data_IF_736639388906
#
_entry.id   IF_736639388906
#
_cell.length_a   1.000
_cell.length_b   1.000
_cell.length_c   1.000
_cell.angle_alpha   90.00
_cell.angle_beta   90.00
_cell.angle_gamma   90.00
#
_symmetry.space_group_name_H-M   'P 1'
#
loop_
_entity.id
_entity.type
_entity.pdbx_description
1 polymer ?
#
# COMPACT_ATOMS: atom_id res chain seq x y z
N UNK A 1 10.67 15.26 -8.32
CA UNK A 1 10.34 13.86 -8.02
C UNK A 1 10.30 13.36 -8.62
N UNK A 2 10.74 12.46 -9.45
CA UNK A 2 10.71 11.86 -10.50
C UNK A 2 9.48 10.71 -10.50
N UNK A 3 8.07 11.19 -11.74
CA UNK A 3 6.83 10.65 -11.90
C UNK A 3 6.17 10.31 -12.94
N UNK A 4 7.28 9.16 -12.90
CA UNK A 4 7.44 7.79 -14.21
C UNK A 4 6.76 6.86 -14.09
N UNK A 5 5.88 6.89 -12.70
CA UNK A 5 4.92 6.07 -12.51
C UNK A 5 3.35 6.14 -12.83
N UNK A 6 3.34 8.02 -12.89
CA UNK A 6 2.34 8.58 -13.27
C UNK A 6 1.46 8.52 -14.60
N UNK A 7 0.93 7.88 -14.91
CA UNK A 7 0.92 7.46 -16.60
C UNK A 7 -0.24 8.18 -17.51
N UNK A 8 0.20 8.95 -18.22
CA UNK A 8 -1.06 9.40 -19.15
C UNK A 8 -1.14 8.79 -20.51
N UNK A 9 -2.82 8.34 -20.62
CA UNK A 9 -3.31 8.23 -20.14
C UNK A 9 -3.41 6.84 -18.59
N UNK A 10 -3.78 7.39 -17.68
CA UNK A 10 -4.39 6.75 -16.49
C UNK A 10 -4.71 5.02 -16.80
N UNK A 11 -3.74 4.45 -15.77
CA UNK A 11 -4.16 2.95 -15.98
C UNK A 11 -3.73 2.11 -14.75
N UNK A 12 -5.08 1.29 -14.44
CA UNK A 12 -4.83 0.13 -13.02
C UNK A 12 -4.49 -0.60 -13.92
N UNK A 13 -3.20 -1.24 -14.72
CA UNK A 13 -2.98 -2.00 -15.13
C UNK A 13 -2.00 -2.08 -14.07
N UNK A 14 -1.31 -3.26 -13.35
CA UNK A 14 -0.27 -3.73 -12.63
C UNK A 14 1.08 -3.52 -13.71
N UNK A 15 2.00 -2.00 -13.67
CA UNK A 15 3.43 -2.21 -13.85
C UNK A 15 4.22 -2.34 -12.96
N UNK A 16 4.17 -3.66 -12.85
CA UNK A 16 5.70 -4.61 -11.87
C UNK A 16 6.62 -4.39 -13.13
N UNK A 17 7.79 -4.25 -11.91
CA UNK A 17 9.35 -4.26 -13.08
C UNK A 17 10.17 -4.92 -11.88
N UNK A 18 10.91 -5.82 -12.61
CA UNK A 18 11.80 -6.56 -11.36
C UNK A 18 12.93 -5.50 -10.67
N UNK A 19 12.91 -5.75 -9.34
CA UNK A 19 13.76 -4.93 -8.69
C UNK A 19 14.84 -6.17 -7.79
N UNK A 20 16.08 -5.77 -7.57
CA UNK A 20 17.46 -6.15 -7.01
C UNK A 20 17.73 -5.21 -6.13
N UNK A 21 17.14 -3.83 -6.16
CA UNK A 21 17.17 -3.44 -4.92
C UNK A 21 17.20 -3.83 -3.64
N UNK A 22 17.55 -3.28 -2.40
CA UNK A 22 17.46 -3.03 -0.66
C UNK A 22 16.01 -3.57 -0.79
N UNK A 23 15.42 -4.45 0.31
CA UNK A 23 13.59 -4.94 0.17
C UNK A 23 13.42 -4.11 1.13
N UNK A 24 13.85 -3.67 2.03
CA UNK A 24 13.58 -2.86 3.14
C UNK A 24 14.73 -2.05 3.93
N UNK A 25 14.51 -0.78 4.19
CA UNK A 25 15.47 0.36 5.19
C UNK A 25 15.67 -0.28 6.31
N UNK A 26 16.52 -0.65 6.42
CA UNK A 26 17.62 -1.22 7.54
C UNK A 26 17.86 0.01 8.89
N UNK A 27 17.63 1.44 8.03
CA UNK A 27 18.29 2.17 9.19
C UNK A 27 17.02 3.18 9.48
N UNK A 28 15.74 2.42 9.82
CA UNK A 28 14.22 3.55 9.60
C UNK A 28 14.08 4.51 10.12
N UNK A 29 13.54 5.57 9.64
CA UNK A 29 13.36 7.17 9.71
C UNK A 29 12.06 6.81 11.02
N UNK A 30 12.75 7.33 11.80
CA UNK A 30 12.04 7.52 13.58
C UNK A 30 10.57 7.91 13.42
N UNK A 31 10.40 8.58 12.06
CA UNK A 31 8.92 9.17 12.22
C UNK A 31 7.95 8.25 11.80
N UNK A 32 8.81 7.06 11.04
CA UNK A 32 7.60 6.17 10.63
C UNK A 32 7.12 5.16 12.20
N UNK A 33 8.14 4.95 13.03
CA UNK A 33 8.19 4.22 14.05
C UNK A 33 7.07 5.08 15.15
N UNK A 34 7.56 6.28 15.47
CA UNK A 34 6.56 7.23 16.20
C UNK A 34 5.00 6.80 15.90
N UNK A 35 4.85 7.54 14.43
CA UNK A 35 3.21 7.06 13.41
C UNK A 35 3.14 5.84 14.18
N UNK A 36 3.61 4.75 13.74
CA UNK A 36 3.21 3.30 13.76
C UNK A 36 2.41 3.00 14.90
N UNK A 37 3.34 3.61 16.17
CA UNK A 37 2.79 3.62 17.71
C UNK A 37 1.74 4.12 18.06
N UNK A 38 1.11 4.94 17.45
CA UNK A 38 0.04 6.00 17.62
C UNK A 38 -1.18 5.39 16.66
N UNK A 39 -0.63 4.55 15.62
CA UNK A 39 -1.69 4.03 14.85
C UNK A 39 -1.95 2.68 15.56
N UNK A 40 -1.21 1.63 16.15
CA UNK A 40 -1.57 0.24 17.58
C UNK A 40 -2.25 1.06 18.52
N UNK A 41 -1.70 2.22 19.17
CA UNK A 41 -2.37 2.60 20.19
C UNK A 41 -4.20 3.00 20.00
N UNK A 42 -4.31 2.93 18.44
CA UNK A 42 -5.81 3.67 18.26
C UNK A 42 -6.76 2.56 17.36
N UNK A 43 -6.03 1.37 16.62
CA UNK A 43 -6.90 0.58 15.96
C UNK A 43 -6.25 -1.19 16.63
N UNK A 44 -5.66 -1.17 17.23
CA UNK A 44 -5.32 -2.79 17.53
C UNK A 44 -5.31 -3.53 16.97
N UNK A 45 -6.81 -4.41 16.92
CA UNK A 45 -6.74 -5.97 15.71
C UNK A 45 -7.20 -5.70 14.78
N UNK A 46 -7.44 -4.13 14.21
CA UNK A 46 -7.68 -3.53 12.94
C UNK A 46 -6.88 -3.19 11.65
N UNK A 47 -5.71 -3.31 12.29
CA UNK A 47 -4.00 -3.28 11.81
C UNK A 47 -2.99 -4.06 11.46
N UNK A 48 -3.13 -5.21 12.44
CA UNK A 48 -2.39 -6.54 12.26
C UNK A 48 -2.74 -7.61 12.51
N UNK A 49 -2.19 -8.72 12.28
CA UNK A 49 -2.72 -9.77 12.82
C UNK A 49 -2.01 -11.43 12.24
N UNK A 50 -2.57 -12.23 12.29
CA UNK A 50 -2.38 -13.49 11.63
C UNK A 50 -3.17 -14.72 11.94
N UNK A 51 -3.76 -15.02 10.10
CA UNK A 51 -4.71 -16.66 11.01
C UNK A 51 -4.04 -17.89 11.51
N UNK A 52 -4.90 -18.64 11.56
CA UNK A 52 -4.85 -20.49 12.11
C UNK A 52 -3.37 -20.72 11.20
N UNK A 53 -3.71 -20.57 9.82
CA UNK A 53 -2.89 -21.43 8.78
C UNK A 53 -1.39 -20.32 9.01
N UNK A 54 -1.54 -19.27 8.96
CA UNK A 54 -0.21 -18.94 9.46
C UNK A 54 0.72 -19.02 10.31
N UNK A 55 0.13 -19.69 11.78
CA UNK A 55 0.67 -19.88 13.20
C UNK A 55 1.04 -21.26 12.87
N UNK A 56 0.19 -22.25 11.60
CA UNK A 56 0.72 -24.13 11.83
C UNK A 56 1.99 -23.59 10.68
N UNK A 57 1.95 -22.96 9.80
CA UNK A 57 2.82 -23.17 8.74
C UNK A 57 4.10 -22.04 9.49
N UNK A 58 4.25 -21.78 10.69
CA UNK A 58 5.36 -20.91 11.29
C UNK A 58 5.74 -19.48 10.20
N UNK A 59 4.76 -19.13 9.37
CA UNK A 59 5.34 -17.68 9.28
C UNK A 59 5.56 -16.74 9.45
N UNK A 60 5.22 -16.55 10.19
CA UNK A 60 6.15 -15.37 11.51
C UNK A 60 7.55 -15.33 11.55
N UNK A 61 7.22 -16.91 11.85
CA UNK A 61 9.17 -17.13 11.94
C UNK A 61 10.01 -16.91 11.02
N UNK A 62 9.42 -17.51 9.32
CA UNK A 62 9.88 -17.25 8.63
C UNK A 62 10.34 -15.95 7.62
N UNK A 63 8.90 -15.12 8.49
CA UNK A 63 9.48 -13.65 7.86
C UNK A 63 10.65 -12.73 9.08
N UNK A 64 11.00 -13.44 10.36
CA UNK A 64 11.66 -12.55 11.02
C UNK A 64 13.14 -13.09 10.43
N UNK A 65 13.11 -14.56 10.23
CA UNK A 65 14.69 -15.34 9.21
C UNK A 65 14.66 -14.22 8.48
N UNK A 66 13.87 -14.33 7.57
CA UNK A 66 13.90 -13.25 5.95
C UNK A 66 14.40 -11.84 6.47
N UNK A 67 14.11 -11.33 7.93
CA UNK A 67 14.12 -9.76 8.36
C UNK A 67 15.91 -10.28 8.79
N UNK A 68 15.99 -11.06 9.16
CA UNK A 68 17.69 -11.02 10.39
C UNK A 68 17.38 -10.55 11.35
N UNK A 69 15.83 -11.11 11.88
CA UNK A 69 15.30 -10.39 13.35
C UNK A 69 15.23 -11.96 14.56
N UNK A 70 15.66 -11.63 15.58
CA UNK A 70 15.08 -12.64 16.58
C UNK A 70 13.96 -13.35 16.56
N UNK A 71 13.73 -14.35 16.42
CA UNK A 71 12.37 -15.09 16.48
C UNK A 71 11.42 -15.25 17.52
N UNK A 72 11.94 -14.67 18.84
CA UNK A 72 10.76 -14.07 19.78
C UNK A 72 10.05 -12.65 19.48
N UNK A 73 10.24 -12.24 18.33
CA UNK A 73 9.95 -10.61 18.46
C UNK A 73 8.04 -11.28 17.83
N UNK A 74 6.95 -10.30 18.17
CA UNK A 74 5.34 -10.26 17.70
C UNK A 74 5.56 -9.54 16.59
N UNK A 75 4.37 -9.62 15.60
CA UNK A 75 3.94 -8.92 15.18
C UNK A 75 4.53 -7.35 15.57
N UNK A 76 3.67 -6.86 16.15
CA UNK A 76 3.61 -5.43 16.36
C UNK A 76 5.16 -4.86 16.53
N UNK A 77 6.02 -5.58 17.23
CA UNK A 77 7.47 -5.44 17.80
C UNK A 77 8.17 -5.19 16.55
N UNK A 78 7.64 -6.17 15.21
CA UNK A 78 8.74 -6.11 13.97
C UNK A 78 7.89 -4.95 13.63
N UNK A 79 6.25 -4.81 13.35
CA UNK A 79 6.24 -3.65 12.40
C UNK A 79 6.99 -2.27 13.10
N UNK A 80 7.09 -2.38 14.43
CA UNK A 80 7.77 -1.41 15.15
C UNK A 80 9.26 -1.08 14.56
N UNK A 81 9.67 -1.87 13.67
CA UNK A 81 11.45 -1.85 13.44
C UNK A 81 11.32 -1.48 12.02
N UNK A 82 9.85 -1.33 11.17
CA UNK A 82 10.13 -1.12 9.85
C UNK A 82 9.46 0.20 9.30
N UNK A 83 9.73 0.90 8.00
CA UNK A 83 9.08 2.07 7.59
C UNK A 83 7.61 1.38 7.24
N UNK A 84 7.70 0.52 6.51
CA UNK A 84 7.22 -0.32 5.62
C UNK A 84 5.90 -1.19 6.37
N UNK A 85 4.83 -0.96 5.82
CA UNK A 85 3.84 -1.94 6.33
C UNK A 85 4.22 -3.36 5.60
N UNK A 86 3.71 -4.32 6.11
CA UNK A 86 4.09 -5.92 5.35
C UNK A 86 2.63 -6.81 5.35
N UNK A 87 2.53 -7.47 4.51
CA UNK A 87 1.44 -8.85 4.33
C UNK A 87 2.55 -9.85 4.30
N UNK A 88 1.90 -10.93 4.28
CA UNK A 88 2.41 -12.45 3.86
C UNK A 88 1.28 -13.16 2.93
N UNK A 89 2.09 -13.26 1.77
CA UNK A 89 1.32 -13.96 1.26
C UNK A 89 1.73 -15.67 1.21
N UNK A 90 0.27 -16.68 1.65
CA UNK A 90 0.43 -17.67 1.73
C UNK A 90 -0.29 -18.81 0.57
N UNK A 91 0.25 -19.53 0.16
CA UNK A 91 -0.61 -19.97 -1.12
C UNK A 91 -1.83 -19.06 -2.09
N UNK A 92 -1.11 -18.11 -1.96
CA UNK A 92 -2.30 -16.75 -2.69
C UNK A 92 -3.27 -16.20 -1.87
N UNK A 93 -3.58 -16.65 -0.45
CA UNK A 93 -4.10 -15.89 0.71
C UNK A 93 -3.38 -14.91 1.67
N UNK A 94 -3.90 -13.89 2.16
CA UNK A 94 -3.00 -12.61 3.10
C UNK A 94 -3.15 -13.39 4.02
N UNK A 95 -2.00 -14.34 5.08
CA UNK A 95 -2.13 -14.80 6.01
C UNK A 95 -1.70 -14.39 7.30
N UNK A 96 -0.76 -13.22 7.50
CA UNK A 96 -0.16 -12.43 8.20
C UNK A 96 0.07 -10.66 7.80
N UNK A 97 0.09 -9.96 8.61
CA UNK A 97 0.64 -8.60 7.87
C UNK A 97 0.48 -7.59 9.20
N UNK A 98 0.81 -6.45 9.15
CA UNK A 98 0.78 -5.33 9.71
C UNK A 98 0.89 -4.02 8.83
N UNK A 99 -0.27 -3.36 8.40
CA UNK A 99 -0.94 -2.54 8.05
C UNK A 99 -1.16 -1.03 8.41
N UNK A 100 -0.37 0.02 8.94
CA UNK A 100 -0.14 0.69 9.83
C UNK A 100 -0.90 2.14 9.22
N UNK A 101 -0.68 2.20 7.54
CA UNK A 101 -0.52 3.09 7.14
C UNK A 101 -1.32 3.09 5.55
N UNK A 102 -2.56 2.06 6.42
CA UNK A 102 -3.51 1.68 4.98
C UNK A 102 -3.96 2.65 4.32
N UNK A 103 -4.42 3.04 2.57
CA UNK A 103 -4.95 3.83 1.65
C UNK A 103 -6.69 3.45 1.87
N UNK A 104 -7.35 3.92 2.85
CA UNK A 104 -8.87 3.95 2.76
C UNK A 104 -9.15 1.91 2.82
N UNK A 105 -8.65 1.26 3.26
CA UNK A 105 -8.98 -0.17 3.79
C UNK A 105 -8.92 -0.29 4.77
N UNK A 106 -9.44 -1.71 5.73
CA UNK A 106 -9.17 -2.26 7.09
C UNK A 106 -8.57 -3.52 6.89
N UNK A 107 -7.56 -3.65 7.49
CA UNK A 107 -6.33 -5.14 7.44
C UNK A 107 -7.56 -6.03 7.58
N UNK A 108 -8.66 -5.99 8.97
CA UNK A 108 -9.01 -7.57 9.58
C UNK A 108 -10.09 -8.07 8.13
N UNK A 109 -10.81 -6.70 7.39
CA UNK A 109 -11.56 -7.37 6.59
C UNK A 109 -10.58 -8.09 5.43
N UNK A 110 -9.76 -8.17 5.55
CA UNK A 110 -9.05 -8.91 4.23
C UNK A 110 -8.03 -9.97 4.49
N UNK A 111 -7.51 -10.17 5.98
CA UNK A 111 -7.27 -11.36 6.02
C UNK A 111 -7.67 -12.75 5.96
N UNK A 112 -6.78 -13.53 6.01
CA UNK A 112 -7.23 -14.85 5.30
C UNK A 112 -8.02 -14.72 4.00
N UNK A 113 -8.09 -13.80 3.17
CA UNK A 113 -9.03 -13.33 2.10
C UNK A 113 -7.52 -13.71 0.76
N UNK A 114 -8.11 -14.36 -0.36
CA UNK A 114 -6.94 -14.33 -1.54
C UNK A 114 -6.79 -12.78 -1.78
N UNK A 115 -6.00 -12.73 -3.24
CA UNK A 115 -5.87 -11.77 -4.01
C UNK A 115 -6.89 -10.96 -4.88
N UNK A 116 -7.98 -11.78 -4.96
CA UNK A 116 -9.18 -11.63 -5.86
C UNK A 116 -9.98 -10.31 -5.31
N UNK A 117 -10.02 -11.44 -4.05
CA UNK A 117 -11.04 -10.93 -2.72
C UNK A 117 -10.70 -9.32 -2.55
N UNK A 118 -9.33 -9.33 -1.85
CA UNK A 118 -8.48 -7.86 -1.46
C UNK A 118 -8.93 -7.25 -2.80
N UNK A 119 -8.76 -7.47 -3.74
CA UNK A 119 -8.77 -6.44 -4.91
C UNK A 119 -9.78 -6.37 -5.56
N UNK A 120 -10.94 -6.60 -5.33
CA UNK A 120 -12.30 -6.80 -5.80
C UNK A 120 -12.62 -4.98 -6.00
N UNK A 121 -12.41 -4.56 -4.85
CA UNK A 121 -13.18 -3.20 -4.99
C UNK A 121 -12.51 -2.26 -5.41
N UNK A 122 -11.53 -2.40 -6.54
CA UNK A 122 -10.63 -1.96 -7.13
C UNK A 122 -11.24 -1.46 -8.58
N UNK A 123 -11.57 -0.30 -8.77
CA UNK A 123 -12.22 0.28 -9.81
C UNK A 123 -11.24 -0.21 -11.46
N UNK A 124 -11.44 -0.57 -12.41
CA UNK A 124 -10.92 -0.94 -13.45
C UNK A 124 -9.68 -2.28 -13.23
N UNK A 125 -10.57 -3.39 -12.87
CA UNK A 125 -9.57 -3.88 -12.11
C UNK A 125 -9.34 -5.52 -13.23
N UNK A 126 -10.11 -5.35 -13.79
CA UNK A 126 -10.82 -6.79 -14.46
C UNK A 126 -9.33 -7.44 -14.83
N UNK A 127 -8.61 -7.01 -15.21
CA UNK A 127 -7.38 -7.78 -15.82
C UNK A 127 -6.46 -8.12 -14.79
N UNK A 128 -6.30 -7.35 -13.57
CA UNK A 128 -5.48 -7.59 -12.18
C UNK A 128 -6.09 -8.64 -11.74
N UNK A 129 -7.48 -8.98 -11.60
CA UNK A 129 -8.49 -10.28 -10.56
C UNK A 129 -8.15 -11.10 -11.90
N UNK A 130 -8.09 -11.29 -12.91
CA UNK A 130 -8.39 -12.36 -14.12
C UNK A 130 -6.55 -13.34 -13.98
N UNK A 131 -5.46 -12.01 -13.97
CA UNK A 131 -4.00 -12.70 -13.36
C UNK A 131 -3.97 -12.93 -12.36
N UNK A 132 -4.54 -12.82 -11.10
CA UNK A 132 -4.76 -12.86 -9.74
C UNK A 132 -3.62 -14.34 -9.09
N UNK A 133 -4.03 -15.34 -9.53
CA UNK A 133 -3.40 -16.47 -9.21
C UNK A 133 -1.91 -16.78 -9.71
N UNK A 134 -1.70 -16.02 -11.37
CA UNK A 134 -0.70 -16.33 -11.54
C UNK A 134 0.32 -15.36 -11.23
N UNK A 135 0.02 -14.13 -10.59
CA UNK A 135 0.57 -13.17 -9.98
C UNK A 135 1.16 -13.37 -8.63
N UNK A 136 -0.18 -14.20 -7.67
CA UNK A 136 0.31 -14.92 -6.55
C UNK A 136 1.84 -15.75 -6.97
N UNK A 137 2.01 -16.66 -7.73
CA UNK A 137 2.49 -17.12 -7.83
C UNK A 137 4.07 -17.62 -8.51
N UNK A 138 3.84 -15.77 -9.56
CA UNK A 138 5.04 -15.06 -9.70
C UNK A 138 6.08 -14.18 -8.14
N UNK A 139 5.15 -13.56 -7.50
CA UNK A 139 5.62 -13.28 -6.62
C UNK A 139 6.00 -14.05 -5.46
N UNK A 140 5.69 -15.66 -5.67
CA UNK A 140 6.75 -16.61 -4.98
C UNK A 140 8.13 -16.84 -5.69
N UNK A 141 8.40 -16.07 -6.66
CA UNK A 141 9.58 -16.27 -7.75
C UNK A 141 10.13 -15.54 -7.89
N UNK A 142 9.78 -14.04 -7.98
CA UNK A 142 10.50 -13.17 -8.84
C UNK A 142 10.07 -12.07 -7.60
N UNK A 143 11.25 -11.02 -7.00
CA UNK A 143 11.48 -10.01 -6.44
C UNK A 143 10.65 -8.89 -7.75
N UNK A 144 9.62 -8.28 -7.33
CA UNK A 144 8.76 -6.97 -8.25
C UNK A 144 8.77 -5.83 -7.22
N UNK A 145 8.63 -4.83 -7.91
CA UNK A 145 8.23 -3.93 -7.37
C UNK A 145 7.20 -2.85 -8.15
N UNK A 146 6.02 -2.20 -7.86
CA UNK A 146 5.44 -1.11 -8.29
C UNK A 146 5.28 0.18 -7.75
N UNK A 147 4.32 1.26 -8.55
CA UNK A 147 4.27 2.16 -7.36
C UNK A 147 2.74 1.91 -7.34
N UNK A 148 1.78 2.68 -7.08
CA UNK A 148 0.06 3.37 -6.82
C UNK A 148 0.22 4.87 -5.89
N UNK A 149 -0.17 5.47 -6.59
CA UNK A 149 -0.50 6.87 -6.48
C UNK A 149 -1.87 7.38 -6.00
N UNK A 150 -1.88 8.48 -5.46
CA UNK A 150 -3.13 9.16 -5.20
C UNK A 150 -2.63 10.71 -4.66
N UNK A 151 -3.93 11.70 -4.96
CA UNK A 151 -3.80 13.06 -4.11
C UNK A 151 -5.07 13.04 -3.13
N UNK A 152 -4.47 13.22 -2.03
CA UNK A 152 -5.98 13.13 -1.13
C UNK A 152 -5.74 14.68 0.09
N UNK A 153 -6.67 14.90 0.72
CA UNK A 153 -6.16 16.06 1.64
C UNK A 153 -6.02 15.77 2.80
N UNK A 154 -5.36 14.56 3.29
CA UNK A 154 -4.82 13.96 4.61
C UNK A 154 -3.18 13.89 4.40
N UNK A 155 -2.62 14.79 5.09
CA UNK A 155 -1.28 14.71 5.03
C UNK A 155 -0.55 13.75 6.17
N UNK A 156 -1.78 12.97 6.73
CA UNK A 156 -1.15 11.94 7.52
C UNK A 156 -0.34 10.44 6.82
N UNK A 157 0.07 9.54 7.23
CA UNK A 157 0.40 7.95 6.59
C UNK A 157 -0.21 7.51 6.65
N UNK A 158 -1.36 7.33 7.52
CA UNK A 158 -3.16 6.27 7.50
C UNK A 158 -3.65 7.17 7.04
N UNK A 159 -4.65 6.25 6.14
CA UNK A 159 -5.99 6.71 5.83
C UNK A 159 -6.84 5.80 6.42
N UNK A 160 -7.03 5.32 7.21
CA UNK A 160 -7.59 4.25 8.45
C UNK A 160 -9.57 4.51 7.82
N UNK A 161 -10.07 3.88 7.52
CA UNK A 161 -11.17 4.05 7.06
C UNK A 161 -12.28 4.80 8.55
N UNK A 162 -11.85 4.18 9.36
CA UNK A 162 -12.26 5.02 10.67
C UNK A 162 -11.60 6.63 11.22
N UNK A 163 -10.64 6.65 10.72
CA UNK A 163 -10.38 8.22 10.37
C UNK A 163 -10.73 8.95 9.53
N UNK A 164 -11.20 10.24 10.43
CA UNK A 164 -11.98 10.86 9.55
C UNK A 164 -11.08 11.79 8.55
N UNK A 165 -11.25 12.01 7.34
CA UNK A 165 -10.05 12.92 6.39
C UNK A 165 -10.38 14.41 6.74
N UNK A 166 -9.69 15.37 6.03
CA UNK A 166 -9.75 16.59 6.19
C UNK A 166 -10.80 17.28 4.96
N UNK A 167 -11.77 18.18 5.34
CA UNK A 167 -12.30 18.60 3.99
C UNK A 167 -11.68 19.49 3.14
N UNK A 168 -11.91 19.63 1.58
CA UNK A 168 -11.60 20.06 1.01
C UNK A 168 -11.35 21.35 0.91
N UNK A 169 -10.68 22.36 1.12
CA UNK A 169 -10.81 23.26 1.00
C UNK A 169 -9.85 24.27 -0.27
N UNK A 170 -8.84 23.99 -0.32
CA UNK A 170 -7.94 24.79 -1.28
C UNK A 170 -6.51 23.84 -1.54
N UNK A 171 -5.94 24.12 -2.61
CA UNK A 171 -4.62 23.56 -3.01
C UNK A 171 -3.85 23.30 -2.54
N UNK A 172 -3.35 24.26 -1.16
CA UNK A 172 -2.58 23.92 -0.45
C UNK A 172 -3.11 22.54 0.68
N UNK A 173 -4.30 22.56 1.01
CA UNK A 173 -4.62 21.26 1.52
C UNK A 173 -4.38 20.21 0.99
N UNK A 174 -3.85 19.82 -0.11
CA UNK A 174 -3.80 18.51 -1.08
C UNK A 174 -2.27 18.29 -1.17
N UNK A 175 -2.27 16.36 -0.90
CA UNK A 175 -1.17 16.26 -0.72
C UNK A 175 -0.77 14.47 -1.61
N UNK A 176 0.64 14.49 -2.56
CA UNK A 176 0.39 13.74 -3.16
C UNK A 176 1.01 12.58 -2.07
N UNK A 177 0.27 11.39 -2.06
CA UNK A 177 0.75 10.18 -1.47
C UNK A 177 1.10 9.15 -2.16
N UNK A 178 1.89 8.33 -2.19
CA UNK A 178 2.63 7.24 -2.99
C UNK A 178 2.52 6.46 -2.32
N UNK A 179 2.80 5.06 -2.77
CA UNK A 179 2.82 3.84 -2.25
C UNK A 179 4.10 3.45 -3.06
N UNK A 180 5.18 3.13 -2.86
CA UNK A 180 6.21 1.98 -3.35
C UNK A 180 5.75 0.45 -2.38
N UNK A 181 5.59 -0.52 -3.51
CA UNK A 181 4.99 -1.74 -3.14
C UNK A 181 6.15 -2.22 -3.98
N UNK A 182 6.92 -3.12 -2.87
CA UNK A 182 7.57 -4.54 -3.37
C UNK A 182 7.08 -5.70 -2.65
N UNK A 183 7.35 -6.95 -3.83
CA UNK A 183 6.86 -8.43 -3.30
C UNK A 183 8.21 -8.90 -3.67
N UNK A 184 8.50 -9.63 -2.58
CA UNK A 184 9.61 -10.61 -3.02
C UNK A 184 9.06 -11.99 -1.90
N UNK A 185 9.90 -13.47 -2.80
CA UNK A 185 9.34 -14.58 -2.55
C UNK A 185 10.24 -14.77 -0.97
N UNK A 186 9.51 -15.34 -0.30
CA UNK A 186 10.56 -16.10 1.02
C UNK A 186 10.75 -17.62 0.90
N UNK A 187 10.01 -18.72 0.08
CA UNK A 187 9.61 -19.90 -0.25
C UNK A 187 9.00 -19.74 -1.53
N UNK A 188 8.76 -21.30 -1.91
CA UNK A 188 8.03 -21.81 -2.90
C UNK A 188 6.48 -21.34 -3.11
N UNK A 189 6.05 -21.06 -1.73
CA UNK A 189 4.84 -20.83 -1.61
C UNK A 189 4.35 -19.52 -1.02
N UNK A 190 5.14 -18.98 -0.05
CA UNK A 190 5.05 -17.80 0.62
C UNK A 190 6.00 -16.33 0.45
N UNK A 191 5.09 -15.54 0.03
CA UNK A 191 5.84 -14.21 0.11
C UNK A 191 5.55 -13.02 0.55
N UNK A 192 6.19 -12.16 1.22
CA UNK A 192 6.58 -11.27 1.36
C UNK A 192 5.91 -10.06 0.50
N UNK A 193 4.79 -9.07 0.82
CA UNK A 193 4.66 -7.66 0.20
C UNK A 193 4.80 -6.88 0.68
N UNK A 194 5.82 -5.93 0.62
CA UNK A 194 5.93 -4.64 1.64
C UNK A 194 5.17 -3.10 0.99
N UNK A 195 4.83 -2.09 1.73
CA UNK A 195 4.26 -0.97 0.76
C UNK A 195 4.97 -0.31 2.14
N UNK A 196 5.67 0.96 1.36
CA UNK A 196 6.27 2.18 1.77
C UNK A 196 5.01 3.20 1.46
N UNK A 197 4.82 4.31 2.40
CA UNK A 197 4.12 4.78 2.34
C UNK A 197 4.89 6.60 2.34
N UNK A 198 4.32 7.55 1.03
CA UNK A 198 5.31 8.37 1.00
C UNK A 198 4.29 9.89 1.25
N UNK A 199 4.41 10.85 2.01
CA UNK A 199 3.14 11.59 1.76
C UNK A 199 3.69 13.27 1.41
N UNK A 200 3.49 14.00 0.35
CA UNK A 200 4.20 15.14 0.39
C UNK A 200 3.02 16.47 -0.05
N UNK A 201 3.39 17.37 0.36
CA UNK A 201 2.23 18.50 -0.16
C UNK A 201 2.57 18.67 -1.40
N UNK A 202 1.40 18.58 -2.11
CA UNK A 202 0.93 18.30 -3.50
C UNK A 202 1.63 19.78 -4.11
N UNK A 203 1.73 20.93 -4.11
CA UNK A 203 2.51 22.24 -4.43
C UNK A 203 4.04 21.81 -4.81
N UNK A 204 4.64 20.57 -3.81
CA UNK A 204 5.77 20.53 -3.83
C UNK A 204 6.30 20.21 -4.52
N UNK A 205 5.01 19.35 -4.90
CA UNK A 205 5.82 17.85 -6.25
C UNK A 205 4.91 18.33 -7.55
N UNK A 206 4.10 19.00 -7.67
CA UNK A 206 3.47 19.68 -8.28
C UNK A 206 3.67 19.47 -10.13
N UNK A 207 2.81 18.44 -11.01
CA UNK A 207 3.43 18.40 -12.51
C UNK A 207 2.20 18.43 -13.19
N UNK A 208 1.82 19.21 -14.04
CA UNK A 208 0.45 19.32 -15.42
C UNK A 208 0.44 17.02 -15.25
N UNK A 209 1.43 17.13 -15.46
CA UNK A 209 0.70 14.97 -15.84
C UNK A 209 0.29 14.65 -14.66
N UNK A 210 0.64 15.31 -13.91
CA UNK A 210 -0.86 14.84 -12.62
C UNK A 210 -2.63 14.85 -12.93
N UNK A 211 -2.58 16.10 -13.30
CA UNK A 211 -3.82 16.64 -13.34
C UNK A 211 -4.33 16.15 -15.19
N UNK A 212 -3.37 15.78 -15.92
CA UNK A 212 -3.84 15.38 -17.20
C UNK A 212 -3.76 13.50 -16.81
N UNK A 213 -3.42 13.13 -16.11
CA UNK A 213 -3.93 11.75 -15.25
C UNK A 213 -5.29 11.32 -14.96
N UNK A 214 -5.34 12.53 -13.48
CA UNK A 214 -6.96 12.36 -13.46
C UNK A 214 -7.65 12.44 -14.31
N UNK A 215 -7.30 13.42 -15.06
CA UNK A 215 -8.42 13.95 -15.97
C UNK A 215 -8.60 12.60 -17.13
N UNK A 216 -7.99 11.61 -17.06
CA UNK A 216 -8.45 10.65 -18.15
C UNK A 216 -8.74 9.66 -17.11
N UNK A 217 -8.84 9.47 -16.01
CA UNK A 217 -9.50 8.95 -15.33
C UNK A 217 -11.24 8.12 -15.44
N UNK A 218 -11.46 6.75 -15.70
CA UNK A 218 -12.93 6.87 -15.95
C UNK A 218 -13.78 7.19 -14.27
N UNK A 219 -14.75 7.26 -14.60
CA UNK A 219 -15.57 8.26 -13.15
C UNK A 219 -15.94 6.81 -12.10
N UNK A 220 -15.65 5.46 -12.34
CA UNK A 220 -15.63 4.40 -11.22
C UNK A 220 -14.19 4.48 -10.49
N UNK A 221 -13.15 4.74 -11.31
CA UNK A 221 -11.78 5.28 -10.85
C UNK A 221 -11.75 6.57 -10.02
N UNK A 222 -12.16 7.52 -10.65
CA UNK A 222 -12.21 8.85 -9.86
C UNK A 222 -13.24 8.62 -8.37
N UNK A 223 -14.23 7.80 -8.48
CA UNK A 223 -15.27 7.53 -7.19
C UNK A 223 -13.95 6.62 -6.45
N UNK A 224 -13.80 5.52 -6.55
CA UNK A 224 -12.98 4.61 -5.72
C UNK A 224 -11.69 5.26 -4.97
N UNK A 225 -11.82 6.35 -5.61
CA UNK A 225 -9.62 7.13 -5.42
C UNK A 225 -10.07 8.08 -4.50
N UNK A 226 -11.52 8.71 -4.44
CA UNK A 226 -12.12 10.05 -3.63
C UNK A 226 -11.49 10.93 -4.35
N UNK A 227 -11.29 10.73 -5.97
CA UNK A 227 -10.69 12.22 -6.61
C UNK A 227 -11.85 13.01 -7.38
N UNK A 228 -12.93 12.77 -7.02
CA UNK A 228 -14.47 13.70 -8.07
C UNK A 228 -13.98 15.25 -7.80
N UNK A 229 -14.53 15.50 -6.90
CA UNK A 229 -14.31 16.87 -5.67
C UNK A 229 -13.03 17.49 -6.20
N UNK A 230 -11.71 16.63 -6.31
CA UNK A 230 -10.53 17.62 -6.32
C UNK A 230 -10.01 17.37 -7.99
N UNK A 231 -10.28 16.51 -8.52
CA UNK A 231 -10.06 16.53 -9.95
C UNK A 231 -11.08 18.59 -10.50
N UNK A 232 -12.27 18.58 -10.12
CA UNK A 232 -13.31 19.40 -10.46
C UNK A 232 -12.37 20.95 -9.51
N UNK A 233 -11.53 20.73 -8.57
CA UNK A 233 -10.77 21.75 -7.96
C UNK A 233 -9.62 22.46 -8.90
N UNK A 234 -8.68 20.94 -9.23
CA UNK A 234 -7.63 21.17 -10.19
C UNK A 234 -7.90 22.05 -11.46
N UNK A 235 -9.02 21.73 -12.30
CA UNK A 235 -9.39 22.19 -13.44
C UNK A 235 -9.58 23.32 -13.24
N UNK A 236 -10.27 24.15 -12.23
CA UNK A 236 -10.69 24.98 -12.23
C UNK A 236 -9.31 26.58 -11.59
N UNK A 237 -7.94 25.71 -11.15
CA UNK A 237 -6.96 26.53 -11.11
C UNK A 237 -6.77 26.56 -12.41
N UNK A 238 -6.07 28.01 -12.50
CA UNK A 238 -4.52 28.42 -13.27
C UNK A 238 -3.35 28.14 -12.67
N UNK A 239 -2.68 26.64 -12.28
CA UNK A 239 -1.50 26.12 -12.17
C UNK A 239 -0.71 26.68 -13.09
#
# INVERSE_FOLDING_TARGET
MKLDYVKVPFTNNPSMTRFDGPIYNKNPDKRYLIDKEKQFNFFEDSIYGQTTISKENNLLEKLLVFFNFEKTLNIKDLSRRLEEDFAIMFNGNMELGSICFPSGWDFSEKLGKNFAFIHEPVADNSKLIASSQKLSEYMCKQTIQRWVWTVTTSKELSEHPKLKKPDLTTFENLYFRVETQTSTPIDENTSLFLIKVEVFPLRDVWDPKILDSINSMSESVLNYKGLVEIKDLLNTMKL
#
